data_IF_170490087315
#
_entry.id   IF_170490087315
#
_cell.length_a   1.000
_cell.length_b   1.000
_cell.length_c   1.000
_cell.angle_alpha   90.00
_cell.angle_beta   90.00
_cell.angle_gamma   90.00
#
_symmetry.space_group_name_H-M   'P 1'
#
loop_
_entity.id
_entity.type
_entity.pdbx_description
1 polymer ?
#
# COMPACT_ATOMS: atom_id res chain seq x y z
N UNK A 1 -21.60 9.33 -45.56
CA UNK A 1 -20.82 8.47 -45.22
C UNK A 1 -19.94 9.29 -44.06
N UNK A 2 -20.34 8.85 -42.64
CA UNK A 2 -20.13 8.85 -41.33
C UNK A 2 -19.75 8.16 -40.70
N UNK A 3 -17.89 8.31 -40.32
CA UNK A 3 -16.82 7.21 -40.46
C UNK A 3 -17.78 6.52 -38.76
N UNK A 4 -17.07 4.99 -38.74
CA UNK A 4 -17.53 4.40 -37.81
C UNK A 4 -16.52 4.75 -36.89
N UNK A 5 -16.56 5.17 -35.45
CA UNK A 5 -15.90 4.95 -34.29
C UNK A 5 -15.59 3.69 -34.02
N UNK A 6 -14.30 3.52 -33.74
CA UNK A 6 -13.49 2.83 -33.59
C UNK A 6 -13.56 2.03 -31.92
N UNK A 7 -14.33 0.74 -31.96
CA UNK A 7 -14.62 -0.14 -31.20
C UNK A 7 -12.94 -0.16 -30.04
N UNK A 8 -13.05 0.60 -29.18
CA UNK A 8 -11.99 0.34 -28.01
C UNK A 8 -12.45 -1.05 -27.53
N UNK A 9 -11.81 -2.16 -27.97
CA UNK A 9 -11.59 -3.53 -27.32
C UNK A 9 -11.34 -3.62 -25.66
N UNK A 10 -12.68 -3.87 -25.04
CA UNK A 10 -12.87 -3.86 -23.36
C UNK A 10 -11.90 -4.93 -23.06
N UNK A 11 -10.92 -4.75 -22.30
CA UNK A 11 -10.13 -6.07 -21.30
C UNK A 11 -11.21 -6.46 -20.60
N UNK A 12 -12.32 -8.13 -20.87
CA UNK A 12 -13.38 -8.41 -20.05
C UNK A 12 -12.38 -8.78 -18.66
N UNK A 13 -11.19 -8.73 -18.21
CA UNK A 13 -10.73 -8.53 -16.67
C UNK A 13 -10.50 -7.32 -16.39
N UNK A 14 -10.80 -6.07 -16.88
CA UNK A 14 -10.62 -4.82 -16.45
C UNK A 14 -11.79 -3.57 -16.95
N UNK A 15 -12.54 -4.02 -17.20
CA UNK A 15 -13.88 -3.27 -17.75
C UNK A 15 -13.90 -1.74 -17.50
N UNK A 16 -13.62 -1.41 -16.10
CA UNK A 16 -13.20 -0.12 -15.70
C UNK A 16 -12.50 0.65 -15.62
N UNK A 17 -11.24 0.28 -16.39
CA UNK A 17 -10.24 0.81 -17.16
C UNK A 17 -9.20 1.20 -15.57
N UNK A 18 -9.42 0.08 -14.30
CA UNK A 18 -8.61 0.92 -13.56
C UNK A 18 -7.41 0.51 -12.94
N UNK A 19 -6.61 1.23 -13.16
CA UNK A 19 -5.06 1.38 -12.76
C UNK A 19 -4.34 -0.31 -12.57
N UNK A 20 -3.91 -0.73 -12.86
CA UNK A 20 -3.62 -1.96 -12.54
C UNK A 20 -2.75 -2.64 -11.41
N UNK A 21 -3.35 -2.44 -10.05
CA UNK A 21 -2.79 -3.17 -8.70
C UNK A 21 -2.00 -3.97 -8.49
N UNK A 22 -1.60 -4.69 -9.59
CA UNK A 22 -0.78 -6.09 -9.77
C UNK A 22 -0.66 -6.21 -11.03
N UNK A 23 0.58 -5.72 -11.27
CA UNK A 23 1.29 -6.86 -12.55
C UNK A 23 1.90 -7.82 -11.94
N UNK A 24 0.78 -8.91 -12.66
CA UNK A 24 1.25 -10.29 -12.87
C UNK A 24 2.16 -11.10 -13.92
N UNK A 25 3.50 -11.07 -13.32
CA UNK A 25 4.42 -11.49 -13.98
C UNK A 25 4.58 -13.12 -13.44
N UNK A 26 5.38 -13.93 -14.15
CA UNK A 26 5.26 -15.38 -13.82
C UNK A 26 6.43 -15.59 -12.66
N UNK A 27 6.87 -14.39 -11.79
CA UNK A 27 8.04 -14.73 -10.62
C UNK A 27 7.35 -13.28 -9.86
N UNK A 28 6.67 -13.43 -9.27
CA UNK A 28 6.69 -12.23 -7.79
C UNK A 28 8.18 -12.29 -7.35
N UNK A 29 9.00 -11.35 -8.15
CA UNK A 29 10.53 -10.82 -7.16
C UNK A 29 10.23 -9.83 -5.87
N UNK A 30 10.25 -10.94 -4.63
CA UNK A 30 10.26 -10.33 -3.23
C UNK A 30 11.52 -9.34 -3.21
N UNK A 31 10.73 -7.78 -3.36
CA UNK A 31 11.84 -6.62 -3.12
C UNK A 31 12.70 -6.87 -1.53
N UNK A 32 14.06 -6.71 -1.96
CA UNK A 32 14.26 -6.49 -0.23
C UNK A 32 13.82 -5.44 0.74
N UNK A 33 14.57 -5.66 1.85
CA UNK A 33 14.46 -4.44 2.96
C UNK A 33 15.13 -3.58 2.41
N UNK A 34 14.00 -2.34 2.72
CA UNK A 34 14.79 -0.96 2.67
C UNK A 34 15.36 -0.40 3.80
N UNK A 35 14.58 -0.95 5.26
CA UNK A 35 14.87 -0.24 6.49
C UNK A 35 16.64 -1.57 6.77
N UNK A 36 16.93 -0.86 7.50
CA UNK A 36 18.72 -1.54 7.77
C UNK A 36 18.41 -2.33 9.41
N UNK A 37 17.40 -2.10 9.92
CA UNK A 37 17.09 -2.57 11.32
C UNK A 37 16.29 -4.11 11.18
N UNK A 38 16.91 -4.89 12.43
CA UNK A 38 15.67 -6.05 12.40
C UNK A 38 14.26 -5.97 12.67
N UNK A 39 13.53 -6.64 11.72
CA UNK A 39 12.26 -6.71 12.05
C UNK A 39 11.16 -6.44 13.38
N UNK A 40 12.13 -7.54 14.39
CA UNK A 40 11.52 -7.47 15.64
C UNK A 40 11.48 -6.18 16.48
N UNK A 41 12.82 -5.16 15.55
CA UNK A 41 12.88 -3.85 16.57
C UNK A 41 11.21 -2.83 16.20
N UNK A 42 10.68 -3.17 15.49
CA UNK A 42 9.14 -2.44 14.81
C UNK A 42 8.20 -3.60 15.75
N UNK A 43 7.58 -2.27 16.69
CA UNK A 43 6.57 -2.27 17.93
C UNK A 43 5.67 -1.86 17.11
N UNK A 44 4.07 -2.78 16.69
CA UNK A 44 3.40 -2.00 16.53
C UNK A 44 2.25 -1.70 17.76
N UNK A 45 1.42 -0.76 17.39
CA UNK A 45 0.56 -0.55 18.23
C UNK A 45 -0.72 -0.50 17.48
N UNK A 46 -1.68 -1.56 18.02
CA UNK A 46 -2.91 -1.59 17.46
C UNK A 46 -4.19 -1.59 18.33
N UNK A 47 -4.95 -1.12 18.23
CA UNK A 47 -5.83 -1.18 19.61
C UNK A 47 -7.32 -2.12 18.84
N UNK A 48 -8.26 -2.64 19.48
CA UNK A 48 -9.52 -3.30 19.07
C UNK A 48 -10.36 -2.18 19.39
N UNK A 49 -11.30 -2.57 18.05
CA UNK A 49 -11.92 -1.48 18.19
C UNK A 49 -13.67 -1.98 19.38
N UNK A 50 -13.33 -3.40 19.76
CA UNK A 50 -14.46 -3.25 21.22
C UNK A 50 -13.09 -3.63 22.11
N UNK A 51 -12.61 -3.33 22.89
CA UNK A 51 -11.88 -3.33 23.95
C UNK A 51 -12.63 -3.85 25.41
N UNK A 52 -12.99 -4.76 25.63
CA UNK A 52 -13.99 -5.10 26.23
C UNK A 52 -12.95 -5.68 27.92
N UNK A 53 -11.78 -5.98 27.75
CA UNK A 53 -10.89 -6.09 29.06
C UNK A 53 -10.07 -4.14 29.36
N UNK A 54 -9.85 -3.56 28.37
CA UNK A 54 -9.94 -1.60 28.73
C UNK A 54 -10.81 -1.28 29.29
N UNK A 55 -12.42 -1.48 28.69
CA UNK A 55 -13.57 -1.11 29.57
C UNK A 55 -13.45 -1.42 31.32
N UNK A 56 -13.73 -2.54 31.46
CA UNK A 56 -13.51 -3.67 32.61
C UNK A 56 -12.31 -2.65 33.37
N UNK A 57 -11.30 -2.72 32.85
CA UNK A 57 -9.88 -1.94 33.99
C UNK A 57 -10.72 -0.74 34.16
N UNK A 58 -11.64 0.15 33.68
CA UNK A 58 -11.56 1.70 34.26
C UNK A 58 -12.99 1.24 34.35
N UNK A 59 -13.43 0.28 35.25
CA UNK A 59 -14.67 0.10 35.86
C UNK A 59 -16.15 0.10 35.36
N UNK A 60 -15.99 0.00 33.60
CA UNK A 60 -16.78 -0.69 32.48
C UNK A 60 -17.05 -1.97 32.68
N UNK A 61 -17.90 -2.87 33.04
CA UNK A 61 -18.24 -3.98 32.97
C UNK A 61 -19.51 -4.18 32.08
N UNK A 62 -19.17 -4.09 30.53
CA UNK A 62 -20.77 -4.31 30.22
C UNK A 62 -20.95 -5.49 29.31
N UNK A 63 -19.63 -6.31 29.24
CA UNK A 63 -19.66 -7.34 28.32
C UNK A 63 -20.74 -8.58 28.38
N UNK A 64 -21.20 -8.92 29.29
CA UNK A 64 -22.11 -9.66 29.30
C UNK A 64 -23.38 -8.81 28.84
N UNK A 65 -23.85 -7.19 29.17
CA UNK A 65 -25.23 -7.00 28.60
C UNK A 65 -25.16 -7.36 26.81
N UNK A 66 -23.89 -7.13 25.86
CA UNK A 66 -23.95 -7.40 23.98
C UNK A 66 -24.00 -8.55 24.39
N UNK A 67 -23.38 -9.61 25.02
CA UNK A 67 -22.94 -11.21 24.81
C UNK A 67 -24.53 -11.36 24.60
N UNK A 68 -25.10 -11.27 25.92
CA UNK A 68 -26.82 -11.39 26.01
C UNK A 68 -27.52 -11.08 25.21
N UNK A 69 -27.43 -9.97 24.17
CA UNK A 69 -28.23 -9.83 22.81
C UNK A 69 -27.44 -10.60 21.87
N UNK A 70 -26.73 -11.43 21.79
CA UNK A 70 -26.10 -12.20 20.57
C UNK A 70 -25.22 -11.17 19.72
N UNK A 71 -24.66 -10.14 20.66
CA UNK A 71 -23.78 -9.18 19.31
C UNK A 71 -22.38 -9.90 19.37
N UNK A 72 -21.93 -11.00 19.78
CA UNK A 72 -20.41 -11.89 20.13
C UNK A 72 -20.20 -11.66 18.95
N UNK A 73 -20.59 -12.34 17.83
CA UNK A 73 -19.89 -12.32 16.36
C UNK A 73 -19.84 -11.20 15.33
N UNK A 74 -20.70 -10.23 15.37
CA UNK A 74 -20.02 -9.14 15.22
C UNK A 74 -18.91 -8.14 15.66
N UNK A 75 -18.62 -8.33 17.19
CA UNK A 75 -17.64 -8.00 18.11
C UNK A 75 -16.24 -8.56 17.67
N UNK A 76 -16.43 -9.86 17.07
CA UNK A 76 -15.38 -10.60 16.61
C UNK A 76 -15.36 -10.36 15.34
N UNK A 77 -15.41 -10.13 14.17
CA UNK A 77 -15.75 -9.49 13.51
C UNK A 77 -15.00 -8.34 13.40
N UNK A 78 -15.50 -7.34 13.55
CA UNK A 78 -14.96 -5.72 14.31
C UNK A 78 -13.58 -5.72 14.41
N UNK A 79 -13.49 -6.63 15.65
CA UNK A 79 -11.80 -7.03 16.42
C UNK A 79 -11.26 -8.13 15.06
N UNK A 80 -11.02 -8.24 14.18
CA UNK A 80 -10.56 -9.08 12.84
C UNK A 80 -9.46 -9.29 13.07
N UNK A 81 -8.57 -10.04 12.70
CA UNK A 81 -7.29 -10.49 12.98
C UNK A 81 -6.09 -9.42 12.09
N UNK A 82 -5.27 -8.76 13.27
CA UNK A 82 -4.55 -7.95 12.40
C UNK A 82 -3.11 -8.35 11.91
N UNK A 83 -2.83 -8.66 10.80
CA UNK A 83 -1.71 -9.45 10.31
C UNK A 83 0.06 -8.67 10.76
N UNK A 84 0.01 -8.83 11.73
CA UNK A 84 1.07 -8.08 12.34
C UNK A 84 2.57 -8.13 11.29
N UNK A 85 2.56 -9.33 10.71
CA UNK A 85 3.65 -9.71 10.02
C UNK A 85 3.40 -8.91 8.86
N UNK A 86 2.39 -8.90 8.03
CA UNK A 86 2.37 -8.53 6.95
C UNK A 86 2.75 -6.86 7.35
N UNK A 87 2.01 -6.16 8.05
CA UNK A 87 2.33 -4.47 8.22
C UNK A 87 3.81 -4.75 8.92
N UNK A 88 4.75 -5.35 9.22
CA UNK A 88 5.79 -5.09 9.66
C UNK A 88 6.94 -5.44 8.17
N UNK A 89 6.72 -6.58 7.64
CA UNK A 89 7.25 -6.56 6.11
C UNK A 89 6.82 -5.53 5.45
N UNK A 90 5.81 -5.19 5.25
CA UNK A 90 5.73 -3.82 4.49
C UNK A 90 6.13 -2.57 5.30
N UNK A 91 6.37 -2.40 6.19
CA UNK A 91 7.38 -1.10 6.75
C UNK A 91 9.13 -1.67 6.33
N UNK A 92 9.32 -2.77 6.65
CA UNK A 92 10.89 -2.72 6.26
C UNK A 92 10.89 -2.92 4.87
N UNK A 93 10.05 -3.00 4.25
CA UNK A 93 10.03 -2.74 2.38
C UNK A 93 9.58 -1.11 2.03
N UNK A 94 8.97 -0.23 2.71
CA UNK A 94 8.25 0.88 2.30
C UNK A 94 9.81 1.50 2.32
N UNK A 95 9.39 2.75 1.16
CA UNK A 95 10.53 3.65 0.67
C UNK A 95 9.74 5.16 0.11
N UNK A 96 10.13 6.19 0.98
CA UNK A 96 9.14 6.90 0.84
C UNK A 96 10.09 7.46 -0.39
N UNK A 97 9.02 7.75 -1.89
CA UNK A 97 9.54 9.04 -2.47
C UNK A 97 10.35 10.42 -2.79
N UNK A 98 11.04 10.68 -2.03
CA UNK A 98 11.14 12.29 -2.24
C UNK A 98 11.77 13.28 -3.26
N UNK A 99 12.12 14.31 -3.18
CA UNK A 99 12.78 15.09 -4.36
C UNK A 99 13.90 14.38 -4.58
N UNK A 100 14.96 14.09 -3.46
CA UNK A 100 16.40 13.68 -3.57
C UNK A 100 16.16 12.71 -4.29
N UNK A 101 15.46 11.19 -4.36
CA UNK A 101 15.27 10.17 -5.08
C UNK A 101 14.89 10.92 -6.42
N UNK A 102 13.99 11.41 -6.76
CA UNK A 102 13.82 11.92 -7.70
C UNK A 102 14.94 12.56 -8.44
N UNK A 103 15.81 13.30 -7.80
CA UNK A 103 16.80 13.70 -8.95
C UNK A 103 17.70 12.94 -9.12
N UNK A 104 18.40 11.91 -8.10
CA UNK A 104 19.03 10.36 -8.12
C UNK A 104 18.72 9.85 -9.41
N UNK A 105 17.29 9.38 -9.29
CA UNK A 105 16.60 8.92 -10.87
C UNK A 105 16.88 9.32 -11.63
N UNK A 106 17.08 11.36 -12.15
CA UNK A 106 17.39 11.60 -13.40
C UNK A 106 18.70 11.40 -13.34
N UNK A 107 19.37 11.75 -12.49
CA UNK A 107 21.45 11.72 -12.75
C UNK A 107 21.68 10.68 -13.36
N UNK A 108 20.94 9.35 -12.85
CA UNK A 108 21.34 8.18 -13.40
C UNK A 108 20.78 7.59 -14.71
N UNK A 109 19.56 8.14 -15.11
CA UNK A 109 19.07 8.48 -16.41
C UNK A 109 19.90 9.08 -17.47
N UNK A 110 20.42 10.41 -16.87
CA UNK A 110 21.70 10.95 -17.52
C UNK A 110 23.06 10.07 -17.15
N UNK A 111 23.81 10.12 -16.95
CA UNK A 111 24.65 8.80 -16.26
C UNK A 111 24.92 7.35 -17.75
N UNK A 112 23.72 7.14 -17.82
CA UNK A 112 23.36 5.84 -18.19
C UNK A 112 23.69 6.20 -20.20
N UNK A 113 22.85 7.40 -20.34
CA UNK A 113 22.25 8.26 -21.58
C UNK A 113 22.81 9.85 -21.38
N UNK A 114 23.92 10.13 -21.40
CA UNK A 114 24.62 11.39 -21.56
C UNK A 114 23.52 12.86 -22.36
N UNK A 115 22.60 12.19 -23.77
CA UNK A 115 22.22 12.67 -24.21
C UNK A 115 20.74 13.00 -23.35
N UNK A 116 20.40 12.86 -22.68
CA UNK A 116 19.04 13.16 -21.62
C UNK A 116 19.49 14.19 -20.90
N UNK A 117 20.56 14.62 -20.79
CA UNK A 117 20.77 16.11 -19.96
C UNK A 117 20.09 17.06 -20.11
N UNK A 118 19.38 18.08 -19.15
CA UNK A 118 18.42 18.87 -19.28
C UNK A 118 17.23 18.78 -20.17
N UNK A 119 16.56 17.01 -20.14
CA UNK A 119 15.50 17.02 -20.52
C UNK A 119 14.75 16.95 -19.50
N UNK A 120 13.03 17.06 -19.69
CA UNK A 120 12.18 17.10 -18.38
C UNK A 120 12.18 15.39 -18.64
N UNK A 121 11.65 14.65 -17.45
CA UNK A 121 11.55 13.63 -16.84
C UNK A 121 10.51 12.67 -17.94
N UNK A 122 9.27 12.89 -18.09
CA UNK A 122 8.99 12.50 -19.15
C UNK A 122 9.67 12.10 -20.37
N UNK A 123 10.44 12.76 -21.17
CA UNK A 123 11.72 12.68 -21.89
C UNK A 123 12.10 11.93 -21.73
N UNK A 124 12.69 11.33 -20.75
CA UNK A 124 13.37 10.53 -19.97
C UNK A 124 13.20 9.35 -19.87
N UNK A 125 11.64 9.05 -19.72
CA UNK A 125 10.70 7.84 -19.16
C UNK A 125 10.54 7.94 -17.83
N UNK A 126 10.99 8.56 -17.39
CA UNK A 126 10.46 8.67 -15.89
C UNK A 126 9.08 9.05 -15.25
N UNK A 127 8.78 8.98 -14.41
CA UNK A 127 7.33 9.23 -13.67
C UNK A 127 7.94 10.79 -13.43
N UNK A 128 6.79 11.56 -14.01
CA UNK A 128 6.35 12.54 -12.88
C UNK A 128 6.37 12.66 -11.60
N UNK A 129 6.87 13.05 -10.94
CA UNK A 129 7.55 13.94 -9.18
C UNK A 129 6.12 14.76 -9.06
N UNK A 130 5.62 14.46 -8.31
CA UNK A 130 3.99 15.92 -7.86
C UNK A 130 5.32 16.49 -6.54
N UNK A 131 5.82 15.61 -6.12
CA UNK A 131 5.95 16.26 -4.34
C UNK A 131 5.11 15.60 -3.26
N UNK A 132 5.70 16.24 -1.96
CA UNK A 132 4.97 16.24 -0.76
C UNK A 132 5.09 17.61 -0.21
#
# INVERSE_FOLDING_TARGET
MAPASTSSVQNPLNPLGLPHIVTLGKSLLLTGNVMQFNETLLKLCYDKMVDFESLKANDFDVEQLFLNQGWKRYFEMLNDPIFTKLIKEFWMKSKVYDELDAKMEEEQAVKKNPSLQGKTREHMGLKEFKGT
#
